data_IF_068766128884
#
_entry.id   IF_068766128884
#
_cell.length_a   1.000
_cell.length_b   1.000
_cell.length_c   1.000
_cell.angle_alpha   90.00
_cell.angle_beta   90.00
_cell.angle_gamma   90.00
#
_symmetry.space_group_name_H-M   'P 1'
#
loop_
_entity.id
_entity.type
_entity.pdbx_description
1 polymer ?
#
# COMPACT_ATOMS: atom_id res chain seq x y z
N UNK A 1 1.45 -13.20 -3.60
CA UNK A 1 2.19 -12.35 -2.63
C UNK A 1 1.99 -12.83 -1.20
N UNK A 2 3.22 -12.49 -0.08
CA UNK A 2 3.18 -11.86 0.94
C UNK A 2 3.20 -10.83 1.41
N UNK A 3 2.51 -10.90 2.43
CA UNK A 3 1.76 -9.84 2.90
C UNK A 3 2.42 -9.84 4.81
N UNK A 4 2.82 -9.40 5.70
CA UNK A 4 3.09 -9.19 7.01
C UNK A 4 2.92 -7.63 7.54
N UNK A 5 1.82 -7.76 8.52
CA UNK A 5 1.99 -6.58 8.97
C UNK A 5 2.31 -6.91 10.44
N UNK A 6 2.92 -5.58 10.87
CA UNK A 6 3.55 -5.64 12.64
C UNK A 6 2.56 -4.43 13.24
N UNK A 7 1.85 -4.36 14.67
CA UNK A 7 1.70 -3.62 15.09
C UNK A 7 3.09 -3.22 16.04
N UNK A 8 3.30 -1.44 16.45
CA UNK A 8 4.39 -0.62 16.95
C UNK A 8 3.61 -0.38 18.03
N UNK A 9 4.59 -1.46 18.88
CA UNK A 9 4.27 -1.02 20.33
C UNK A 9 2.97 -0.75 20.63
N UNK A 10 2.86 -0.03 22.10
CA UNK A 10 1.61 0.51 22.77
C UNK A 10 0.85 1.43 21.92
N UNK A 11 0.62 1.88 20.53
CA UNK A 11 0.61 3.10 19.99
C UNK A 11 -0.46 2.62 18.80
N UNK A 12 -1.52 3.05 18.36
CA UNK A 12 -2.11 2.59 17.22
C UNK A 12 -1.40 2.73 16.39
N UNK A 13 -0.29 2.41 15.75
CA UNK A 13 0.51 2.61 14.53
C UNK A 13 0.74 0.85 13.95
N UNK A 14 0.69 0.62 12.91
CA UNK A 14 1.02 -0.19 12.44
C UNK A 14 1.93 -0.35 10.66
N UNK A 15 2.90 -1.29 10.59
CA UNK A 15 3.76 -1.33 9.18
C UNK A 15 3.53 -2.74 8.57
N UNK A 16 3.65 -2.13 7.26
CA UNK A 16 3.38 -3.53 6.51
C UNK A 16 4.49 -3.75 5.41
N UNK A 17 4.98 -5.14 5.40
CA UNK A 17 5.60 -5.33 3.77
C UNK A 17 5.17 -5.67 3.16
N UNK A 18 5.57 -6.14 1.63
CA UNK A 18 4.63 -6.55 0.99
C UNK A 18 5.53 -6.89 0.22
N UNK A 19 5.76 -8.40 -0.22
CA UNK A 19 6.76 -9.23 -1.60
C UNK A 19 5.59 -9.83 -3.04
N UNK A 20 5.86 -9.10 -3.49
CA UNK A 20 5.27 -9.77 -5.01
C UNK A 20 5.74 -11.00 -5.42
N UNK A 21 5.22 -11.77 -5.71
CA UNK A 21 5.76 -12.94 -6.35
C UNK A 21 5.71 -12.85 -8.04
N UNK A 22 6.81 -13.23 -8.55
CA UNK A 22 6.71 -12.77 -9.56
C UNK A 22 5.85 -13.20 -10.47
N UNK A 23 5.44 -12.47 -11.67
CA UNK A 23 4.45 -12.08 -12.77
C UNK A 23 3.16 -10.98 -12.80
N UNK A 24 3.49 -10.25 -11.33
CA UNK A 24 2.78 -8.75 -11.23
C UNK A 24 3.29 -7.76 -11.24
N UNK A 25 2.99 -6.86 -12.57
CA UNK A 25 3.78 -5.83 -12.45
C UNK A 25 3.23 -4.53 -11.98
N UNK A 26 2.82 -4.69 -10.43
CA UNK A 26 2.03 -3.85 -9.93
C UNK A 26 2.29 -2.19 -9.88
N UNK A 27 4.00 -1.77 -9.98
CA UNK A 27 4.40 -1.05 -10.09
C UNK A 27 4.10 -0.58 -11.10
N UNK A 28 4.32 -0.86 -12.67
CA UNK A 28 4.41 -0.66 -13.72
C UNK A 28 2.15 -0.07 -14.31
N UNK A 29 1.51 -1.13 -13.51
CA UNK A 29 0.04 -0.65 -13.50
C UNK A 29 -0.30 0.81 -12.70
N UNK A 30 0.26 1.06 -11.57
CA UNK A 30 0.65 2.18 -10.56
C UNK A 30 0.78 3.69 -12.08
N UNK A 31 2.24 3.44 -12.82
CA UNK A 31 2.73 4.45 -12.87
C UNK A 31 1.72 4.85 -14.40
N UNK A 32 1.01 3.96 -14.73
CA UNK A 32 -0.08 4.21 -16.28
C UNK A 32 -1.17 5.23 -15.97
N UNK A 33 -1.30 5.18 -14.59
CA UNK A 33 -2.75 5.32 -13.87
C UNK A 33 -2.31 7.10 -13.53
N UNK A 34 -2.94 8.09 -14.33
CA UNK A 34 -3.01 9.56 -13.68
C UNK A 34 -3.58 9.38 -12.15
N UNK A 35 -2.86 10.66 -11.29
CA UNK A 35 -3.26 10.44 -9.54
C UNK A 35 -4.77 10.38 -9.26
N UNK A 36 -5.05 11.33 -10.09
CA UNK A 36 -6.75 11.55 -10.13
C UNK A 36 -7.69 10.39 -10.36
N UNK A 37 -7.41 9.76 -11.76
CA UNK A 37 -7.91 8.43 -11.63
C UNK A 37 -7.73 7.63 -10.79
N UNK A 38 -6.34 7.37 -10.40
CA UNK A 38 -6.03 6.63 -9.08
C UNK A 38 -6.88 6.65 -7.83
N UNK A 39 -7.14 8.17 -7.76
CA UNK A 39 -7.82 8.13 -6.37
C UNK A 39 -9.52 7.89 -6.57
N UNK A 40 -9.87 8.79 -7.46
CA UNK A 40 -11.43 7.97 -7.86
C UNK A 40 -11.39 6.46 -7.27
N UNK A 41 -10.66 5.50 -8.06
CA UNK A 41 -10.60 3.82 -8.01
C UNK A 41 -10.61 3.56 -6.75
N UNK A 42 -9.80 4.14 -5.73
CA UNK A 42 -9.20 4.12 -4.69
C UNK A 42 -10.78 4.06 -3.47
N UNK A 43 -10.87 5.56 -3.95
CA UNK A 43 -12.50 5.70 -3.12
C UNK A 43 -13.62 4.63 -3.65
N UNK A 44 -13.84 4.63 -4.38
CA UNK A 44 -14.37 3.84 -4.57
C UNK A 44 -14.26 2.56 -4.06
N UNK A 45 -13.33 1.58 -4.07
CA UNK A 45 -12.70 0.36 -3.59
C UNK A 45 -13.12 0.28 -2.23
N UNK A 46 -12.45 1.66 -1.43
CA UNK A 46 -12.86 1.65 0.04
C UNK A 46 -13.93 1.92 0.66
N UNK A 47 -14.74 2.55 0.11
CA UNK A 47 -16.34 2.82 0.21
C UNK A 47 -16.77 3.96 0.84
N UNK A 48 -15.15 4.56 0.85
CA UNK A 48 -15.12 6.48 1.70
C UNK A 48 -14.71 7.63 0.58
N UNK A 49 -14.55 8.60 1.05
CA UNK A 49 -14.17 10.03 0.42
C UNK A 49 -12.57 9.94 1.20
N UNK A 50 -11.57 10.47 0.67
CA UNK A 50 -10.21 10.88 1.24
C UNK A 50 -10.00 12.61 1.48
N UNK A 51 -10.03 12.55 2.74
CA UNK A 51 -9.74 13.71 2.99
C UNK A 51 -8.89 14.55 2.13
N UNK A 52 -7.02 13.70 2.26
CA UNK A 52 -6.43 14.19 1.60
C UNK A 52 -5.85 12.33 0.57
N UNK A 53 -5.41 13.18 -0.55
CA UNK A 53 -4.48 12.00 -1.57
C UNK A 53 -3.14 12.91 -2.00
N UNK A 54 -2.16 11.94 -1.54
CA UNK A 54 -0.67 12.07 -1.82
C UNK A 54 -0.56 11.03 -2.29
N UNK A 55 0.12 11.56 -3.95
CA UNK A 55 1.06 10.86 -5.04
C UNK A 55 2.13 11.42 -5.33
N UNK A 56 2.92 10.41 -5.38
CA UNK A 56 5.03 10.78 -6.08
C UNK A 56 5.36 9.92 -6.83
N UNK A 57 5.73 10.20 -7.74
CA UNK A 57 6.63 9.40 -8.49
C UNK A 57 8.29 9.85 -8.49
N UNK A 58 9.07 8.83 -8.18
CA UNK A 58 10.40 9.19 -8.50
C UNK A 58 11.65 7.84 -8.80
N UNK A 59 12.79 8.43 -8.25
CA UNK A 59 13.69 7.05 -8.56
C UNK A 59 14.03 6.97 -7.15
N UNK A 60 14.90 5.33 -6.48
CA UNK A 60 15.54 5.10 -5.26
C UNK A 60 16.34 4.65 -5.65
N UNK A 61 17.65 5.04 -5.54
CA UNK A 61 18.66 4.46 -5.40
C UNK A 61 19.40 3.06 -4.32
N UNK A 62 19.21 2.46 -4.55
CA UNK A 62 19.42 1.26 -4.01
C UNK A 62 20.36 0.11 -4.42
N UNK A 63 21.27 0.75 -3.59
CA UNK A 63 22.93 -0.10 -3.83
C UNK A 63 23.68 0.28 -5.17
N UNK A 64 23.87 1.47 -4.98
CA UNK A 64 24.12 2.24 -6.78
C UNK A 64 22.77 1.60 -8.10
N UNK A 65 22.08 1.21 -7.53
CA UNK A 65 20.77 0.39 -8.97
C UNK A 65 19.61 1.82 -8.59
N UNK A 66 19.58 2.44 -9.45
CA UNK A 66 18.44 3.33 -9.79
C UNK A 66 17.30 2.85 -10.42
N UNK A 67 16.19 2.40 -9.27
CA UNK A 67 15.05 2.09 -9.33
C UNK A 67 14.06 2.86 -9.25
N UNK A 68 12.64 3.15 -9.91
CA UNK A 68 11.50 3.51 -9.97
C UNK A 68 10.72 3.64 -8.48
N UNK A 69 10.19 4.22 -8.33
CA UNK A 69 9.70 4.61 -7.01
C UNK A 69 8.30 5.21 -6.94
N UNK A 70 7.45 5.01 -6.48
CA UNK A 70 6.48 5.63 -6.50
C UNK A 70 5.62 5.93 -4.63
N UNK A 71 5.55 6.58 -4.41
CA UNK A 71 4.67 7.19 -2.86
C UNK A 71 3.07 7.03 -3.12
N UNK A 72 2.35 6.69 -2.38
CA UNK A 72 0.75 6.87 -1.95
C UNK A 72 0.93 7.43 -0.67
N UNK A 73 -0.28 8.13 -0.29
CA UNK A 73 -0.70 8.33 0.91
C UNK A 73 -2.16 8.93 0.95
N UNK A 74 -2.82 8.15 1.48
CA UNK A 74 -4.82 8.38 2.05
C UNK A 74 -4.67 8.97 3.25
N UNK A 75 -5.53 10.01 3.66
CA UNK A 75 -6.49 10.28 4.60
C UNK A 75 -7.51 9.70 4.65
N UNK A 76 -8.38 9.32 5.40
CA UNK A 76 -9.93 9.28 5.15
C UNK A 76 -10.27 10.31 6.08
N UNK A 77 -11.85 10.14 6.28
CA UNK A 77 -12.84 11.29 6.97
C UNK A 77 -12.64 10.80 8.37
N UNK A 78 -12.52 9.74 8.71
CA UNK A 78 -12.59 9.33 10.10
C UNK A 78 -11.23 9.36 10.67
N UNK A 79 -10.23 9.75 10.04
CA UNK A 79 -8.97 10.39 10.34
C UNK A 79 -7.69 9.26 10.30
N UNK A 80 -7.76 8.09 10.03
CA UNK A 80 -7.14 7.31 9.47
C UNK A 80 -6.09 7.20 8.42
N UNK A 81 -4.70 7.47 8.70
CA UNK A 81 -3.79 7.47 7.64
C UNK A 81 -3.38 6.07 6.73
N UNK A 82 -3.24 6.00 5.96
CA UNK A 82 -2.28 4.99 5.43
C UNK A 82 -1.57 5.47 4.29
N UNK A 83 -0.16 4.95 4.54
CA UNK A 83 1.18 5.56 3.36
C UNK A 83 1.24 4.03 2.56
N UNK A 84 1.86 3.82 1.35
CA UNK A 84 2.57 2.88 0.63
C UNK A 84 3.61 3.12 -0.13
N UNK A 85 4.88 3.03 -0.26
CA UNK A 85 5.71 3.14 -0.57
C UNK A 85 6.04 2.16 -1.68
N UNK A 86 5.98 2.09 -2.99
CA UNK A 86 6.22 1.07 -3.99
C UNK A 86 7.27 1.25 -4.92
N UNK A 87 7.94 -0.26 -5.13
CA UNK A 87 9.13 -0.27 -5.50
C UNK A 87 9.65 -1.88 -6.36
N UNK A 88 10.40 -1.93 -7.30
CA UNK A 88 10.22 -3.40 -8.14
C UNK A 88 10.24 -4.74 -7.02
N UNK A 89 9.17 -5.45 -7.54
CA UNK A 89 8.80 -6.59 -6.37
C UNK A 89 8.43 -6.26 -4.71
N UNK A 90 8.17 -5.23 -4.81
CA UNK A 90 7.88 -5.36 -2.92
C UNK A 90 7.46 -3.46 -2.75
N UNK A 91 6.55 -3.79 -1.61
CA UNK A 91 6.29 -2.64 -1.28
C UNK A 91 5.98 -2.31 0.50
N UNK A 92 6.21 -1.14 0.94
CA UNK A 92 6.34 -0.69 2.37
C UNK A 92 5.00 -0.27 2.82
N UNK A 93 4.01 -0.71 3.74
CA UNK A 93 3.21 0.31 4.25
C UNK A 93 3.52 0.76 5.25
N UNK A 94 2.54 1.99 5.97
CA UNK A 94 2.14 2.20 7.33
C UNK A 94 1.09 2.95 7.48
N UNK A 95 0.36 3.06 8.52
CA UNK A 95 -0.76 3.44 9.11
C UNK A 95 -0.85 4.00 10.64
N UNK A 96 -1.61 4.69 11.07
CA UNK A 96 -2.24 4.98 12.04
C UNK A 96 -3.24 4.34 12.84
N UNK A 97 -3.73 3.11 12.26
CA UNK A 97 -4.72 2.11 12.59
C UNK A 97 -3.78 0.53 13.35
N UNK A 98 -4.33 -0.07 13.97
CA UNK A 98 -4.00 -1.30 14.22
C UNK A 98 -3.57 -2.45 13.06
N UNK A 99 -3.32 -3.30 13.37
CA UNK A 99 -2.75 -4.49 12.35
C UNK A 99 -3.83 -5.01 11.46
N UNK A 100 -4.75 -4.77 11.91
CA UNK A 100 -6.28 -5.90 11.37
C UNK A 100 -6.76 -5.01 9.94
N UNK A 101 -7.06 -3.54 10.78
CA UNK A 101 -7.99 -2.96 9.55
C UNK A 101 -6.31 -2.26 8.64
N UNK A 102 -4.99 -2.40 9.22
CA UNK A 102 -3.90 -1.58 8.20
C UNK A 102 -4.28 -3.09 7.26
N UNK A 103 -4.21 -4.58 7.33
CA UNK A 103 -4.20 -5.08 6.51
C UNK A 103 -5.26 -5.56 5.65
N UNK A 104 -6.81 -5.02 6.52
CA UNK A 104 -7.87 -4.86 5.32
C UNK A 104 -7.35 -3.82 4.00
N UNK A 105 -7.20 -2.88 4.33
CA UNK A 105 -7.08 -1.16 3.66
C UNK A 105 -6.19 -1.79 2.94
N UNK A 106 -4.61 -2.50 3.18
CA UNK A 106 -3.75 -3.02 2.08
C UNK A 106 -4.45 -3.50 1.21
N UNK A 107 -5.21 -4.78 1.41
CA UNK A 107 -5.58 -6.24 0.97
C UNK A 107 -7.02 -4.81 -0.43
N UNK A 108 -7.55 -4.27 0.40
CA UNK A 108 -8.25 -3.63 -0.77
C UNK A 108 -7.87 -2.77 -1.68
N UNK A 109 -7.02 -1.60 -1.07
CA UNK A 109 -5.75 -1.30 -2.32
C UNK A 109 -4.78 -1.64 -3.21
N UNK A 110 -4.52 -2.57 -2.90
CA UNK A 110 -3.66 -4.11 -3.47
C UNK A 110 -4.40 -4.39 -4.93
N UNK A 111 -6.00 -4.94 -4.01
CA UNK A 111 -7.13 -5.08 -5.29
C UNK A 111 -7.60 -4.22 -6.09
N UNK A 112 -7.77 -3.09 -6.18
CA UNK A 112 -8.17 -2.14 -6.68
C UNK A 112 -7.30 -1.83 -7.57
N UNK A 113 -5.66 -1.89 -7.39
CA UNK A 113 -4.75 -1.70 -8.19
C UNK A 113 -4.74 -2.57 -9.57
N UNK A 114 -4.76 -3.83 -8.88
CA UNK A 114 -4.20 -4.85 -9.57
C UNK A 114 -5.75 -5.82 -9.67
N UNK A 115 -6.60 -5.54 -10.30
CA UNK A 115 -7.70 -6.83 -10.06
C UNK A 115 -7.26 -8.31 -10.35
N UNK A 116 -7.26 -9.37 -9.42
CA UNK A 116 -6.87 -10.72 -9.92
C UNK A 116 -5.85 -10.98 -9.29
N UNK A 117 -4.72 -9.86 -8.36
CA UNK A 117 -4.08 -10.08 -7.62
C UNK A 117 -4.15 -11.12 -6.60
N UNK A 118 -3.12 -12.39 -6.36
CA UNK A 118 -3.35 -13.31 -5.91
C UNK A 118 -2.78 -12.77 -4.52
N UNK A 119 -3.63 -12.71 -3.51
CA UNK A 119 -3.81 -12.49 -1.94
C UNK A 119 -2.94 -13.88 -1.59
N UNK A 120 -2.14 -13.45 -0.27
CA UNK A 120 -2.12 -14.62 0.71
C UNK A 120 -3.10 -15.21 1.01
N UNK A 121 -2.43 -16.74 1.56
CA UNK A 121 -3.33 -17.41 1.79
C UNK A 121 -3.52 -17.11 3.47
N UNK A 122 -1.96 -17.07 3.81
CA UNK A 122 -1.92 -16.83 5.65
C UNK A 122 -1.45 -15.86 5.86
N UNK A 123 -1.94 -15.25 6.68
CA UNK A 123 -1.92 -13.78 7.38
C UNK A 123 -0.71 -13.92 8.65
N UNK A 124 0.28 -13.16 8.75
CA UNK A 124 1.34 -13.02 9.60
C UNK A 124 0.91 -11.52 10.22
N UNK A 125 0.31 -11.77 11.29
CA UNK A 125 0.16 -9.97 12.13
C UNK A 125 1.33 -10.84 13.30
N UNK A 126 1.82 -9.70 13.71
CA UNK A 126 3.11 -9.93 14.59
C UNK A 126 2.85 -8.25 15.46
N UNK A 127 3.55 -8.35 16.61
CA UNK A 127 3.68 -7.13 17.06
C UNK A 127 5.67 -6.82 17.23
N UNK A 128 5.67 -6.06 16.63
CA UNK A 128 7.17 -5.69 16.24
C UNK A 128 7.70 -4.34 17.80
#
# INVERSE_FOLDING_TARGET
MKLSIFSVGDVVYSYGVIEFEGGEDFLGEILKREPSQLKEELEKKLNTAFTSFGFARGGLDYKGNEMPLVYLRVELEDGSDFSLEIYPGSARSFSNTDAEEHYNTVVKLLTAIQPGLKLPRARLIGLA
#
